data_IF_451443109585
#
_entry.id   IF_451443109585
#
_cell.length_a   1.000
_cell.length_b   1.000
_cell.length_c   1.000
_cell.angle_alpha   90.00
_cell.angle_beta   90.00
_cell.angle_gamma   90.00
#
_symmetry.space_group_name_H-M   'P 1'
#
loop_
_entity.id
_entity.type
_entity.pdbx_description
1 polymer ?
#
# COMPACT_ATOMS: atom_id res chain seq x y z
N UNK A 1 -29.27 -11.02 5.39
CA UNK A 1 -29.45 -9.85 4.88
C UNK A 1 -27.18 -10.57 4.05
N UNK A 2 -26.78 -10.84 3.68
CA UNK A 2 -25.58 -10.83 3.25
C UNK A 2 -24.72 -10.50 1.87
N UNK A 3 -24.10 -9.48 2.74
CA UNK A 3 -23.36 -8.29 1.38
C UNK A 3 -22.46 -9.02 1.45
N UNK A 4 -22.57 -9.21 0.08
CA UNK A 4 -21.12 -10.21 -0.65
C UNK A 4 -20.57 -9.15 -1.47
N UNK A 5 -19.88 -8.45 -1.29
CA UNK A 5 -19.54 -7.34 -2.40
C UNK A 5 -18.84 -6.85 -3.40
N UNK A 6 -19.37 -8.49 -4.33
CA UNK A 6 -18.41 -8.82 -5.22
C UNK A 6 -18.71 -9.69 -6.13
N UNK A 7 -19.86 -9.47 -6.61
CA UNK A 7 -20.91 -9.65 -7.64
C UNK A 7 -20.40 -8.95 -9.14
N UNK A 8 -19.34 -9.32 -9.95
CA UNK A 8 -19.51 -8.45 -11.32
C UNK A 8 -18.68 -7.89 -11.25
N UNK A 9 -17.21 -8.50 -10.52
CA UNK A 9 -16.09 -7.53 -11.30
C UNK A 9 -15.00 -8.91 -11.74
N UNK A 10 -14.47 -9.03 -13.18
CA UNK A 10 -13.59 -9.84 -13.40
C UNK A 10 -11.92 -9.63 -12.70
N UNK A 11 -12.33 -9.28 -11.26
CA UNK A 11 -11.34 -8.87 -10.47
C UNK A 11 -10.90 -10.19 -9.09
N UNK A 12 -9.74 -10.54 -10.01
CA UNK A 12 -9.54 -12.16 -9.29
C UNK A 12 -9.04 -11.82 -7.45
N UNK A 13 -9.39 -10.19 -6.87
CA UNK A 13 -8.90 -9.78 -5.78
C UNK A 13 -9.55 -10.24 -4.45
N UNK A 14 -11.24 -10.39 -5.30
CA UNK A 14 -11.96 -10.02 -4.47
C UNK A 14 -12.32 -11.68 -3.76
N UNK A 15 -11.76 -12.54 -3.46
CA UNK A 15 -11.84 -14.07 -3.09
C UNK A 15 -11.43 -14.24 -1.38
N UNK A 16 -10.61 -13.34 -1.16
CA UNK A 16 -10.07 -13.05 0.51
C UNK A 16 -10.32 -12.36 1.30
N UNK A 17 -10.33 -12.79 2.49
CA UNK A 17 -10.93 -11.91 3.78
C UNK A 17 -9.64 -10.97 3.87
N UNK A 18 -10.73 -9.70 4.98
CA UNK A 18 -9.54 -8.68 5.18
C UNK A 18 -8.17 -9.14 5.66
N UNK A 19 -7.43 -8.37 5.37
CA UNK A 19 -5.72 -8.82 5.35
C UNK A 19 -5.49 -10.28 4.84
N UNK A 20 -5.93 -10.79 4.00
CA UNK A 20 -5.31 -11.45 3.05
C UNK A 20 -5.47 -10.93 1.97
N UNK A 21 -4.74 -11.73 0.94
CA UNK A 21 -4.43 -11.33 -0.68
C UNK A 21 -4.41 -12.65 -1.26
N UNK A 22 -4.45 -12.65 -2.67
CA UNK A 22 -4.51 -14.02 -3.49
C UNK A 22 -3.00 -14.36 -3.42
N UNK A 23 -2.35 -15.48 -3.07
CA UNK A 23 -1.41 -15.93 -3.01
C UNK A 23 -0.41 -16.75 -4.49
N UNK A 24 -1.52 -16.28 -5.44
CA UNK A 24 -0.91 -16.60 -6.71
C UNK A 24 -1.74 -16.12 -7.70
N UNK A 25 -1.41 -15.93 -9.08
CA UNK A 25 -2.23 -15.64 -10.30
C UNK A 25 -3.47 -15.90 -10.36
N UNK A 26 -4.22 -17.43 -9.95
CA UNK A 26 -5.33 -17.83 -10.52
C UNK A 26 -5.94 -17.73 -8.74
N UNK A 27 -5.80 -17.40 -7.63
CA UNK A 27 -6.11 -17.08 -6.78
C UNK A 27 -6.76 -17.98 -5.89
N UNK A 28 -5.75 -19.55 -6.19
CA UNK A 28 -6.04 -20.86 -5.40
C UNK A 28 -5.99 -20.79 -4.33
N UNK A 29 -5.14 -19.86 -3.60
CA UNK A 29 -5.38 -19.57 -2.04
C UNK A 29 -4.72 -18.13 -1.56
N UNK A 30 -5.87 -17.65 -0.31
CA UNK A 30 -5.46 -16.44 0.28
C UNK A 30 -4.04 -16.57 1.10
N UNK A 31 -3.35 -15.77 0.84
CA UNK A 31 -2.20 -15.40 2.00
C UNK A 31 -2.26 -14.14 2.82
N UNK A 32 -2.15 -14.49 3.74
CA UNK A 32 -2.44 -13.51 5.07
C UNK A 32 -1.43 -12.54 4.91
N UNK A 33 -1.51 -11.06 4.82
CA UNK A 33 -0.35 -10.13 4.82
C UNK A 33 0.17 -9.70 6.11
N UNK A 34 0.89 -8.90 6.11
CA UNK A 34 1.58 -8.51 7.07
C UNK A 34 0.84 -7.18 6.99
N UNK A 35 0.69 -6.83 8.80
CA UNK A 35 0.51 -5.57 8.64
C UNK A 35 1.48 -4.15 8.56
N UNK A 36 1.76 -3.28 7.78
CA UNK A 36 2.70 -3.18 7.64
C UNK A 36 2.69 -1.57 8.76
N UNK A 37 3.75 -1.01 9.16
CA UNK A 37 3.78 0.29 10.06
C UNK A 37 3.92 1.40 9.30
N UNK A 38 3.42 2.69 10.04
CA UNK A 38 3.29 3.86 9.22
C UNK A 38 5.07 4.07 8.82
N UNK A 39 5.34 4.51 7.70
CA UNK A 39 6.19 4.62 6.49
C UNK A 39 6.94 3.40 6.11
N UNK A 40 5.99 2.09 6.42
CA UNK A 40 6.26 1.07 5.02
C UNK A 40 5.44 0.49 4.40
N UNK A 41 5.09 0.74 3.11
CA UNK A 41 4.20 -0.04 2.15
C UNK A 41 4.01 -1.40 1.97
N UNK A 42 2.80 -2.43 1.54
CA UNK A 42 2.65 -3.42 1.29
C UNK A 42 3.07 -3.47 0.09
N UNK A 43 3.98 -4.44 0.21
CA UNK A 43 4.65 -5.03 -1.20
C UNK A 43 4.46 -6.32 -1.99
N UNK A 44 3.96 -6.72 -3.07
CA UNK A 44 3.54 -8.03 -3.69
C UNK A 44 4.96 -8.19 -4.48
N UNK A 45 5.67 -9.58 -4.22
CA UNK A 45 6.67 -9.90 -5.25
C UNK A 45 6.14 -11.19 -5.48
N UNK A 46 7.07 -11.61 -6.81
CA UNK A 46 6.61 -13.20 -7.36
C UNK A 46 5.85 -12.91 -8.68
N UNK A 47 5.97 -13.75 -9.39
CA UNK A 47 5.13 -13.73 -10.99
C UNK A 47 4.43 -14.54 -10.94
N UNK A 48 4.50 -15.63 -10.30
CA UNK A 48 3.19 -16.71 -10.36
C UNK A 48 2.72 -17.20 -8.84
N UNK A 49 3.95 -17.12 -7.96
CA UNK A 49 3.29 -17.59 -6.58
C UNK A 49 3.82 -15.82 -5.65
N UNK A 50 3.48 -15.03 -4.88
CA UNK A 50 2.94 -14.06 -4.66
C UNK A 50 2.93 -13.77 -2.51
N UNK A 51 4.39 -13.10 -2.65
CA UNK A 51 4.99 -13.01 -1.63
C UNK A 51 4.69 -11.46 -0.97
N UNK A 52 4.17 -11.29 0.17
CA UNK A 52 3.81 -9.88 0.85
C UNK A 52 4.83 -9.80 1.95
N UNK A 53 5.53 -8.68 1.83
CA UNK A 53 6.46 -8.17 2.46
C UNK A 53 6.20 -6.30 2.86
N UNK A 54 6.47 -5.91 4.30
CA UNK A 54 6.61 -4.89 4.38
C UNK A 54 8.23 -4.28 3.58
N UNK A 55 7.92 -3.01 2.96
CA UNK A 55 8.98 -2.30 2.66
C UNK A 55 8.90 -0.97 3.29
N UNK A 56 10.08 -0.41 3.50
CA UNK A 56 10.23 0.94 3.98
C UNK A 56 9.83 2.33 2.76
N UNK A 57 9.35 2.75 2.83
CA UNK A 57 9.32 4.06 1.98
C UNK A 57 10.05 4.88 1.61
N UNK A 58 10.80 4.98 0.02
CA UNK A 58 11.68 5.52 -0.44
C UNK A 58 11.90 6.77 -0.10
N UNK A 59 12.99 7.23 -0.28
CA UNK A 59 13.43 9.04 0.11
C UNK A 59 12.80 9.73 -1.08
N UNK A 60 12.15 10.46 -0.73
CA UNK A 60 10.55 11.61 -1.51
C UNK A 60 9.21 10.88 -1.34
N UNK A 61 9.11 9.64 -0.42
CA UNK A 61 7.66 9.52 -0.07
C UNK A 61 7.51 9.18 0.83
N UNK A 62 6.48 8.97 1.45
CA UNK A 62 5.88 9.03 2.96
C UNK A 62 4.65 8.30 2.99
N UNK A 63 4.62 7.46 4.52
CA UNK A 63 3.23 7.03 4.59
C UNK A 63 2.91 7.01 5.56
N UNK A 64 1.87 7.95 6.02
CA UNK A 64 0.88 8.52 7.70
C UNK A 64 0.08 6.92 8.11
N UNK A 65 -0.10 6.35 7.50
CA UNK A 65 -0.98 5.37 8.06
C UNK A 65 -0.70 3.96 7.77
N UNK A 66 -0.73 3.34 9.13
CA UNK A 66 -0.78 2.10 9.05
C UNK A 66 -1.90 1.26 7.90
N UNK A 67 -1.03 0.66 7.10
CA UNK A 67 -0.74 -0.42 5.76
C UNK A 67 -1.66 0.87 4.63
N UNK A 68 -0.70 1.72 4.80
CA UNK A 68 -1.08 2.64 4.22
C UNK A 68 -0.10 2.65 2.29
N UNK A 69 -0.28 3.44 1.59
CA UNK A 69 0.74 3.39 0.14
C UNK A 69 2.02 4.20 0.40
N UNK A 70 3.34 3.88 0.32
CA UNK A 70 4.19 5.37 0.06
C UNK A 70 3.60 6.53 -1.22
N UNK A 71 2.88 7.87 -0.69
CA UNK A 71 2.68 8.65 -1.51
C UNK A 71 4.00 9.60 -1.48
N UNK A 72 4.17 9.94 -2.91
CA UNK A 72 5.08 11.36 -3.16
C UNK A 72 5.08 12.35 -1.73
N UNK A 73 6.34 12.77 -1.29
CA UNK A 73 6.01 13.92 -0.55
C UNK A 73 5.56 15.09 -1.32
N UNK A 74 4.56 16.23 -1.03
CA UNK A 74 4.46 17.70 -1.44
C UNK A 74 5.78 18.20 -1.88
N UNK A 75 5.83 18.44 -2.88
CA UNK A 75 6.98 19.14 -3.55
C UNK A 75 6.21 20.93 -3.64
N UNK A 76 6.76 21.76 -2.61
CA UNK A 76 6.56 22.66 -2.17
C UNK A 76 7.07 23.97 -3.48
N UNK A 77 7.95 23.43 -3.34
CA UNK A 77 8.62 24.51 -5.02
C UNK A 77 8.11 24.72 -6.27
N UNK A 78 7.39 23.78 -6.84
CA UNK A 78 6.59 23.63 -8.01
C UNK A 78 5.23 23.87 -7.22
N UNK A 79 4.83 24.04 -6.25
CA UNK A 79 3.35 24.88 -5.88
C UNK A 79 3.80 26.39 -5.28
N UNK A 80 5.05 26.72 -5.61
CA UNK A 80 5.15 28.54 -5.30
C UNK A 80 5.84 28.78 -3.84
N UNK A 81 5.99 27.57 -2.96
CA UNK A 81 6.17 27.33 -1.70
C UNK A 81 7.34 26.93 -0.78
N UNK A 82 8.07 27.43 -0.15
CA UNK A 82 9.33 26.85 0.54
C UNK A 82 8.86 25.85 1.24
N UNK A 83 9.75 25.15 1.45
CA UNK A 83 10.01 23.71 1.99
C UNK A 83 10.67 24.02 3.91
N UNK A 84 9.19 24.28 4.50
CA UNK A 84 9.68 24.75 5.99
C UNK A 84 9.97 23.46 6.39
N UNK A 85 9.56 21.94 6.62
CA UNK A 85 9.76 21.17 6.91
C UNK A 85 10.09 19.65 6.20
N UNK A 86 10.94 19.29 5.70
CA UNK A 86 11.30 18.17 4.84
C UNK A 86 10.54 16.46 5.62
N UNK A 87 9.86 16.30 4.58
CA UNK A 87 9.25 14.53 4.41
C UNK A 87 10.08 13.72 5.11
N UNK A 88 9.24 12.79 5.81
CA UNK A 88 10.50 11.71 6.13
C UNK A 88 9.22 9.88 5.17
N UNK A 89 10.35 8.95 5.67
CA UNK A 89 9.08 7.72 5.54
C UNK A 89 7.75 7.81 6.32
N UNK A 90 7.20 8.52 7.45
CA UNK A 90 6.17 8.51 7.91
C UNK A 90 5.34 9.71 8.02
N UNK A 91 5.93 10.87 7.69
CA UNK A 91 5.32 12.37 7.38
C UNK A 91 5.43 12.87 5.82
N UNK A 92 4.34 13.58 5.53
CA UNK A 92 4.70 14.80 4.21
C UNK A 92 5.64 15.94 4.48
N UNK A 93 5.97 16.51 3.60
CA UNK A 93 6.50 17.76 3.15
C UNK A 93 5.57 18.76 3.88
N UNK A 94 6.04 20.04 4.20
CA UNK A 94 5.46 20.75 4.89
C UNK A 94 5.77 22.28 4.20
N UNK A 95 5.03 22.63 3.97
CA UNK A 95 4.76 23.93 3.15
C UNK A 95 4.25 25.06 4.16
#
# INVERSE_FOLDING_TARGET
GNHHPCQDIEDHDCKCPQGHRCGDDHCQYCRKVPECAEGEELTRTGETDFTFKCKPCGTGTYSDVKNGWCRNWTNCERLGFVTLSRGNSTHNSKC
#
